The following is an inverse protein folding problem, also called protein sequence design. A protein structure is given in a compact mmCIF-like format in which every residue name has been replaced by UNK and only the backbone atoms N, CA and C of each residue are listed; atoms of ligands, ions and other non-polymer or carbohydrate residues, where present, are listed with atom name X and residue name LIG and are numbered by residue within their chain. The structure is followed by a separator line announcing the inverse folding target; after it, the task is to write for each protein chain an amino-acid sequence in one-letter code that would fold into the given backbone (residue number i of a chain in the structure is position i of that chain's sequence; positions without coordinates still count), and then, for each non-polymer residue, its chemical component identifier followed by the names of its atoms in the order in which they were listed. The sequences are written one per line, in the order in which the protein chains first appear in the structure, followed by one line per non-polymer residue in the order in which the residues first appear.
data_IF_395358911335
#
_entry.id   IF_395358911335
#
_cell.length_a   1.000
_cell.length_b   1.000
_cell.length_c   1.000
_cell.angle_alpha   90.00
_cell.angle_beta   90.00
_cell.angle_gamma   90.00
#
_symmetry.space_group_name_H-M   'P 1'
#
loop_
_entity.id
_entity.type
_entity.pdbx_description
1 polymer ?
#
# COMPACT_ATOMS: atom_id res chain seq x y z
N UNK A 1 -13.96 2.95 10.55
CA UNK A 1 -14.37 2.65 12.69
C UNK A 1 -12.78 2.42 12.99
N UNK A 2 -12.49 1.01 12.75
CA UNK A 2 -11.16 0.31 13.23
C UNK A 2 -10.07 0.88 13.60
N UNK A 3 -9.28 2.24 12.93
CA UNK A 3 -8.03 2.78 13.37
C UNK A 3 -8.18 3.94 13.96
N UNK A 4 -9.24 4.05 14.07
CA UNK A 4 -9.96 4.91 15.88
C UNK A 4 -10.11 4.18 17.00
N UNK A 5 -10.92 3.14 16.80
CA UNK A 5 -11.02 2.00 18.03
C UNK A 5 -9.90 1.86 18.37
N UNK A 6 -8.42 1.03 17.30
CA UNK A 6 -7.19 1.13 17.73
C UNK A 6 -6.56 2.26 18.53
N UNK A 7 -6.76 3.10 17.65
CA UNK A 7 -5.81 4.28 18.46
C UNK A 7 -6.64 4.54 20.00
N UNK A 8 -8.11 4.39 20.21
CA UNK A 8 -8.59 4.68 21.48
C UNK A 8 -8.17 3.57 22.56
N UNK A 9 -8.12 2.18 22.00
CA UNK A 9 -7.62 1.36 22.93
C UNK A 9 -5.97 1.30 23.27
N UNK A 10 -5.14 1.36 22.35
CA UNK A 10 -3.87 1.30 22.04
C UNK A 10 -3.29 2.66 22.51
N UNK A 11 -3.90 3.34 22.16
CA UNK A 11 -3.64 4.89 22.48
C UNK A 11 -2.02 5.10 21.58
N UNK A 12 -2.15 4.83 19.94
CA UNK A 12 -1.19 4.41 18.91
C UNK A 12 -1.85 4.36 17.89
N UNK A 13 -1.88 5.78 16.94
CA UNK A 13 -2.27 5.71 15.43
C UNK A 13 -1.31 5.03 14.40
N UNK A 14 -1.78 3.68 14.36
CA UNK A 14 -1.86 2.45 13.19
C UNK A 14 -0.98 2.84 12.56
N UNK A 15 -2.44 4.10 11.71
CA UNK A 15 -1.80 4.29 10.52
C UNK A 15 -0.15 5.43 10.51
N UNK A 16 -0.30 5.98 11.10
CA UNK A 16 0.72 6.91 11.34
C UNK A 16 1.87 6.20 11.69
N UNK A 17 1.94 5.25 12.53
CA UNK A 17 3.14 4.09 12.73
C UNK A 17 3.26 3.74 11.60
N UNK A 18 2.97 2.86 10.65
CA UNK A 18 3.16 2.92 9.62
C UNK A 18 3.45 2.93 8.56
N UNK A 19 3.26 4.38 8.50
CA UNK A 19 3.45 5.43 7.65
C UNK A 19 5.16 6.11 7.80
N UNK A 20 5.41 6.06 9.47
CA UNK A 20 6.44 6.55 9.89
C UNK A 20 7.67 5.34 9.62
N UNK A 21 7.35 4.14 9.81
CA UNK A 21 8.18 3.03 9.63
C UNK A 21 8.37 3.16 8.21
N UNK A 22 7.96 3.11 7.58
CA UNK A 22 7.44 2.72 6.04
C UNK A 22 8.44 3.67 5.38
N UNK A 23 8.44 4.99 6.15
CA UNK A 23 9.54 6.32 5.48
C UNK A 23 10.68 6.08 6.13
N UNK A 24 11.55 5.52 7.52
CA UNK A 24 12.39 5.63 8.01
C UNK A 24 13.05 3.74 7.40
N UNK A 25 12.09 2.91 6.93
CA UNK A 25 12.86 1.89 5.68
C UNK A 25 12.89 2.53 4.21
N UNK A 26 12.20 3.37 3.77
CA UNK A 26 12.74 3.89 2.50
C UNK A 26 13.71 3.74 1.73
N UNK A 27 14.46 4.41 2.44
CA UNK A 27 16.25 4.59 1.75
C UNK A 27 16.75 3.47 1.63
N UNK A 28 16.32 2.53 2.60
CA UNK A 28 17.24 1.19 2.30
C UNK A 28 16.19 0.42 1.67
N UNK A 29 15.12 0.33 0.90
CA UNK A 29 14.12 -0.15 0.19
C UNK A 29 14.37 0.65 -1.40
N UNK A 30 14.66 1.47 -1.24
CA UNK A 30 15.30 2.33 -2.80
C UNK A 30 16.48 1.47 -3.22
N UNK A 31 17.38 1.39 -1.86
CA UNK A 31 18.65 1.00 -2.57
C UNK A 31 19.01 -0.72 -2.98
N UNK A 32 18.19 -1.31 -2.12
CA UNK A 32 17.28 -2.96 -2.61
C UNK A 32 17.57 -2.97 -4.04
N UNK A 33 15.86 -2.11 -3.76
CA UNK A 33 15.35 -1.95 -5.69
C UNK A 33 16.13 -2.17 -6.73
N UNK A 34 17.52 -0.58 -6.53
CA UNK A 34 18.29 -0.27 -7.49
C UNK A 34 19.27 -1.30 -7.98
N UNK A 35 19.73 -2.02 -6.69
CA UNK A 35 20.48 -3.46 -6.65
C UNK A 35 20.69 -4.50 -7.29
N UNK A 36 19.11 -4.91 -6.98
CA UNK A 36 17.83 -6.06 -8.14
C UNK A 36 18.35 -5.98 -9.59
N UNK A 37 18.65 -7.21 -9.98
CA UNK A 37 18.83 -7.46 -11.59
C UNK A 37 18.13 -8.15 -11.96
N UNK A 38 18.28 -8.44 -13.62
CA UNK A 38 16.82 -9.59 -14.10
C UNK A 38 15.75 -8.82 -14.43
N UNK A 39 14.68 -9.70 -14.59
CA UNK A 39 12.93 -9.40 -15.19
C UNK A 39 12.72 -8.59 -13.52
N UNK A 40 12.98 -9.06 -12.66
CA UNK A 40 12.96 -8.22 -11.18
C UNK A 40 13.21 -7.00 -10.88
N UNK A 41 14.42 -7.02 -11.55
CA UNK A 41 15.40 -5.22 -11.67
C UNK A 41 14.34 -4.45 -12.35
N UNK A 42 14.09 -4.64 -13.30
CA UNK A 42 13.52 -4.36 -14.41
C UNK A 42 12.08 -3.33 -14.15
N UNK A 43 11.37 -4.52 -13.46
CA UNK A 43 9.84 -3.65 -12.84
C UNK A 43 10.19 -2.82 -11.83
N UNK A 44 11.21 -3.19 -11.19
CA UNK A 44 11.41 -2.29 -9.62
C UNK A 44 12.12 -0.81 -10.75
N UNK A 45 13.10 -1.11 -11.42
CA UNK A 45 13.30 0.45 -12.23
C UNK A 45 12.52 0.85 -12.65
N UNK A 46 11.27 0.13 -13.59
CA UNK A 46 10.01 1.59 -14.03
C UNK A 46 9.56 1.36 -12.96
N UNK A 47 9.29 1.17 -11.64
CA UNK A 47 8.14 1.84 -10.34
C UNK A 47 9.06 3.07 -9.30
N UNK A 48 10.95 2.60 -9.86
CA UNK A 48 11.32 3.99 -9.04
C UNK A 48 11.26 5.08 -10.57
N UNK A 49 11.22 5.18 -11.41
CA UNK A 49 11.37 6.21 -12.69
C UNK A 49 9.74 6.81 -11.92
N UNK A 50 8.83 6.19 -11.73
CA UNK A 50 7.63 7.10 -11.30
C UNK A 50 7.53 7.91 -9.95
N UNK A 51 8.87 7.76 -9.24
CA UNK A 51 8.73 8.29 -7.96
C UNK A 51 9.35 9.75 -8.47
N UNK A 52 9.69 10.48 -9.30
CA UNK A 52 10.38 11.76 -9.76
C UNK A 52 9.47 12.73 -8.85
N UNK A 53 8.28 12.48 -8.42
CA UNK A 53 7.48 13.73 -7.40
C UNK A 53 7.82 13.77 -6.17
N UNK A 54 7.90 15.04 -5.60
CA UNK A 54 8.18 15.25 -4.29
C UNK A 54 7.26 14.59 -2.89
N UNK A 55 5.86 13.84 -3.50
CA UNK A 55 4.90 13.64 -2.85
C UNK A 55 4.95 12.65 -2.01
N UNK A 56 5.32 12.16 -0.55
CA UNK A 56 5.24 11.42 0.19
C UNK A 56 4.69 10.45 -0.04
N UNK A 57 3.27 10.32 0.10
CA UNK A 57 2.28 9.19 -0.68
C UNK A 57 2.59 8.34 -1.74
N UNK A 58 3.00 9.13 -2.95
CA UNK A 58 3.84 9.01 -4.10
C UNK A 58 4.43 7.74 -3.38
N UNK A 59 5.70 8.23 -3.03
CA UNK A 59 6.81 7.55 -2.30
C UNK A 59 6.63 6.47 -1.61
N UNK A 60 5.72 6.73 -1.24
CA UNK A 60 5.10 5.05 0.14
C UNK A 60 4.58 4.22 -0.99
N UNK A 61 3.85 4.80 -1.98
CA UNK A 61 3.05 3.98 -2.81
C UNK A 61 4.18 2.83 -3.84
N UNK A 62 4.98 3.69 -4.25
CA UNK A 62 6.21 3.21 -4.72
C UNK A 62 7.06 1.54 -3.89
N UNK A 63 7.22 2.40 -2.37
CA UNK A 63 7.86 1.41 -1.69
C UNK A 63 6.78 0.30 -1.55
N UNK A 64 5.61 0.41 -1.15
CA UNK A 64 4.58 -1.10 -1.27
C UNK A 64 4.73 -1.52 -2.45
N UNK A 65 4.65 -1.54 -3.79
CA UNK A 65 4.50 -1.46 -5.26
C UNK A 65 5.92 -2.51 -5.28
N UNK A 66 7.06 -1.74 -4.59
CA UNK A 66 7.85 -2.74 -5.20
C UNK A 66 8.15 -4.22 -4.40
N UNK A 67 6.90 -4.17 -2.88
CA UNK A 67 7.28 -5.32 -2.44
C UNK A 67 7.44 -6.69 -2.67
N UNK A 68 6.09 -7.02 -3.45
CA UNK A 68 6.15 -8.31 -4.10
C UNK A 68 7.07 -8.64 -4.40
N UNK A 69 7.51 -7.78 -5.55
CA UNK A 69 8.39 -8.21 -6.48
C UNK A 69 10.00 -8.32 -6.11
N UNK A 70 9.94 -7.98 -5.14
CA UNK A 70 11.26 -8.12 -4.23
C UNK A 70 11.57 -9.31 -3.39
N UNK A 71 10.02 -9.64 -2.67
CA UNK A 71 9.98 -11.29 -2.32
C UNK A 71 9.50 -11.94 -2.87
N UNK A 72 9.29 -12.06 -4.16
CA UNK A 72 8.92 -12.89 -5.22
C UNK A 72 7.55 -13.19 -5.22
N UNK A 73 6.33 -12.41 -4.75
CA UNK A 73 5.71 -13.01 -4.64
C UNK A 73 4.81 -12.07 -5.91
N UNK A 74 3.46 -12.91 -6.07
CA UNK A 74 2.49 -12.10 -7.00
C UNK A 74 1.67 -10.90 -6.85
N UNK A 75 2.36 -9.57 -7.78
CA UNK A 75 2.20 -8.60 -7.13
C UNK A 75 0.44 -8.02 -7.09
N UNK A 76 -0.11 -8.79 -8.08
CA UNK A 76 -1.79 -8.50 -8.35
C UNK A 76 -2.55 -9.49 -7.23
N UNK A 77 -2.04 -10.42 -6.36
CA UNK A 77 -2.26 -10.82 -5.45
C UNK A 77 -1.93 -10.47 -4.22
N UNK A 78 -0.71 -9.86 -3.87
CA UNK A 78 -0.29 -9.58 -2.86
C UNK A 78 -1.07 -8.59 -1.76
N UNK A 79 -1.32 -7.47 -3.04
CA UNK A 79 -2.73 -6.67 -2.22
C UNK A 79 -3.74 -7.05 -2.48
N UNK A 80 -4.47 -7.72 -1.35
CA UNK A 80 -6.76 -7.60 -1.41
C UNK A 80 -6.74 -6.23 -1.67
N UNK A 81 -7.67 -6.39 -2.76
CA UNK A 81 -8.73 -5.25 -3.19
C UNK A 81 -10.03 -5.38 -2.45
N UNK A 82 -10.96 -4.49 -1.71
CA UNK A 82 -12.00 -4.31 -2.09
C UNK A 82 -12.67 -3.90 -2.56
N UNK A 83 -13.80 -4.22 -3.18
CA UNK A 83 -14.88 -3.93 -4.00
C UNK A 83 -15.97 -3.72 -2.34
N UNK A 84 -17.03 -2.69 -2.63
CA UNK A 84 -18.17 -2.19 -1.10
C UNK A 84 -18.84 -3.92 -1.23
N UNK A 85 -18.21 -4.56 -0.21
CA UNK A 85 -19.18 -5.88 -0.57
C UNK A 85 -18.47 -6.77 0.07
N UNK A 86 -17.27 -7.24 -0.76
CA UNK A 86 -16.99 -8.71 -0.79
C UNK A 86 -16.37 -9.07 0.73
N UNK A 87 -17.17 -9.98 1.66
CA UNK A 87 -16.95 -10.65 2.97
C UNK A 87 -15.80 -11.51 2.66
N UNK A 88 -14.88 -11.79 1.62
CA UNK A 88 -13.88 -12.84 2.24
C UNK A 88 -12.42 -12.53 2.74
N UNK A 89 -12.89 -11.65 4.17
CA UNK A 89 -11.60 -11.70 4.66
C UNK A 89 -11.48 -12.72 6.14
N UNK A 90 -12.69 -13.56 5.76
CA UNK A 90 -12.15 -14.38 7.23
C UNK A 90 -11.24 -15.01 7.86
N UNK A 91 -10.33 -15.55 7.13
CA UNK A 91 -8.55 -15.91 7.44
C UNK A 91 -7.59 -15.13 7.67
N UNK A 92 -7.97 -13.75 7.82
CA UNK A 92 -6.81 -13.03 7.73
C UNK A 92 -6.64 -11.87 8.95
N UNK A 93 -5.97 -12.24 10.06
CA UNK A 93 -6.22 -11.70 11.54
C UNK A 93 -5.46 -10.27 10.81
N UNK A 94 -4.57 -10.06 9.93
CA UNK A 94 -3.93 -8.54 9.99
C UNK A 94 -3.36 -8.20 8.21
N UNK A 95 -3.88 -7.45 7.39
CA UNK A 95 -3.77 -7.19 5.90
C UNK A 95 -3.17 -5.58 5.31
N UNK A 96 -2.87 -5.42 4.30
CA UNK A 96 -2.95 -3.90 3.90
C UNK A 96 -3.88 -4.63 2.50
N UNK A 97 -4.60 -3.39 2.39
CA UNK A 97 -5.53 -3.60 1.64
C UNK A 97 -5.35 -2.45 0.41
N UNK A 98 -5.64 -2.55 -0.62
CA UNK A 98 -5.60 -1.61 -2.03
C UNK A 98 -6.95 -1.18 -2.26
N UNK A 99 -7.56 -0.09 -1.56
CA UNK A 99 -8.79 0.83 -2.02
C UNK A 99 -9.29 1.25 -3.28
N UNK A 100 -9.75 0.72 -4.09
CA UNK A 100 -10.27 0.82 -5.46
C UNK A 100 -11.16 2.36 -5.10
N UNK A 101 -10.96 3.64 -5.34
CA UNK A 101 -12.41 4.56 -5.21
C UNK A 101 -13.20 4.32 -6.23
N UNK A 102 -14.23 4.26 -5.57
CA UNK A 102 -15.76 3.91 -6.50
C UNK A 102 -15.60 5.00 -7.54
N UNK A 103 -16.08 5.36 -8.35
CA UNK A 103 -16.74 6.26 -9.50
C UNK A 103 -17.37 7.29 -8.00
N UNK A 104 -17.66 8.43 -8.91
CA UNK A 104 -18.18 9.36 -7.86
C UNK A 104 -19.75 9.38 -7.57
N UNK A 105 -19.93 9.16 -6.11
CA UNK A 105 -21.38 8.76 -5.66
C UNK A 105 -22.37 9.70 -6.26
N UNK A 106 -22.96 8.76 -7.15
CA UNK A 106 -24.67 9.44 -7.77
C UNK A 106 -24.85 9.80 -6.31
N UNK A 107 -25.00 10.82 -5.63
CA UNK A 107 -26.09 11.49 -4.88
C UNK A 107 -27.15 11.22 -5.67
N UNK A 108 -28.42 10.72 -5.08
CA UNK A 108 -29.72 10.41 -5.09
C UNK A 108 -30.37 11.64 -4.46
N UNK A 109 -30.21 12.14 -5.39
CA UNK A 109 -31.88 13.53 -5.19
C UNK A 109 -32.64 13.30 -4.72
N UNK A 110 -33.17 12.68 -3.60
CA UNK A 110 -34.56 12.37 -3.26
C UNK A 110 -35.56 13.23 -3.40
N UNK A 111 -36.23 13.56 -3.76
CA UNK A 111 -38.17 14.49 -4.42
C UNK A 111 -38.08 15.86 -3.68
#
# INVERSE_FOLDING_TARGET
MICLEFKRIVGKDLQQEFYSALDDHRTRLMEIFKAKRGNVGEHLAQLLQQMQSLDPTEKRTVALRGLPHLLGDNPTEFFKSSSDGDESFGQMDVGILLVNPEGPCQCQTSR
#
